data_IF_540345504857
#
_entry.id   IF_540345504857
#
_cell.length_a   1.000
_cell.length_b   1.000
_cell.length_c   1.000
_cell.angle_alpha   90.00
_cell.angle_beta   90.00
_cell.angle_gamma   90.00
#
_symmetry.space_group_name_H-M   'P 1'
#
loop_
_entity.id
_entity.type
_entity.pdbx_description
1 polymer ?
#
# COMPACT_ATOMS: atom_id res chain seq x y z
N UNK A 1 -14.51 6.09 -67.92
CA UNK A 1 -13.74 6.53 -67.24
C UNK A 1 -14.07 7.61 -65.84
N UNK A 2 -14.34 8.75 -66.77
CA UNK A 2 -15.14 9.80 -66.04
C UNK A 2 -16.51 9.70 -65.69
N UNK A 3 -17.13 8.60 -65.92
CA UNK A 3 -18.67 8.75 -65.33
C UNK A 3 -18.40 7.83 -63.84
N UNK A 4 -18.05 6.92 -63.71
CA UNK A 4 -17.61 6.15 -62.76
C UNK A 4 -17.10 6.69 -61.54
N UNK A 5 -16.19 7.44 -61.47
CA UNK A 5 -15.81 8.21 -60.83
C UNK A 5 -17.10 9.43 -60.18
N UNK A 6 -16.85 10.14 -61.02
CA UNK A 6 -18.42 10.95 -60.38
C UNK A 6 -19.67 9.98 -59.85
N UNK A 7 -19.98 9.25 -60.28
CA UNK A 7 -20.83 7.99 -59.10
C UNK A 7 -20.32 7.37 -57.73
N UNK A 8 -18.84 7.18 -57.95
CA UNK A 8 -18.13 7.00 -56.61
C UNK A 8 -18.13 8.42 -55.81
N UNK A 9 -17.79 9.43 -56.00
CA UNK A 9 -17.73 10.71 -54.95
C UNK A 9 -19.21 11.31 -54.67
N UNK A 10 -20.44 10.91 -55.57
CA UNK A 10 -21.75 11.02 -55.09
C UNK A 10 -22.08 9.96 -53.92
N UNK A 11 -21.58 8.54 -53.78
CA UNK A 11 -22.08 7.96 -53.41
C UNK A 11 -21.15 8.21 -51.77
N UNK A 12 -19.87 8.80 -51.80
CA UNK A 12 -19.06 9.02 -50.63
C UNK A 12 -19.86 10.02 -50.10
N UNK A 13 -20.02 11.15 -50.95
CA UNK A 13 -20.82 12.10 -49.88
C UNK A 13 -22.10 12.11 -49.61
N UNK A 14 -22.85 11.06 -50.06
CA UNK A 14 -24.11 10.30 -49.42
C UNK A 14 -23.95 9.79 -48.10
N UNK A 15 -23.04 9.02 -48.01
CA UNK A 15 -22.47 7.96 -46.88
C UNK A 15 -21.94 9.04 -45.80
N UNK A 16 -21.29 10.10 -45.90
CA UNK A 16 -20.81 10.89 -45.25
C UNK A 16 -21.77 11.97 -44.45
N UNK A 17 -22.74 12.09 -45.41
CA UNK A 17 -24.18 12.71 -45.15
C UNK A 17 -24.88 12.06 -43.86
N UNK A 18 -25.22 10.85 -44.35
CA UNK A 18 -25.73 10.15 -44.30
C UNK A 18 -25.54 9.61 -42.09
N UNK A 19 -24.57 9.61 -41.79
CA UNK A 19 -23.90 9.05 -40.93
C UNK A 19 -23.89 10.35 -39.68
N UNK A 20 -23.71 11.47 -39.83
CA UNK A 20 -24.50 12.64 -39.15
C UNK A 20 -25.86 12.91 -38.89
N UNK A 21 -26.81 12.05 -39.88
CA UNK A 21 -28.06 12.32 -39.68
C UNK A 21 -28.63 10.98 -38.91
N UNK A 22 -27.97 9.67 -38.60
CA UNK A 22 -28.43 8.74 -38.04
C UNK A 22 -28.33 8.91 -36.91
N UNK A 23 -27.23 9.34 -35.84
CA UNK A 23 -27.83 10.26 -35.02
C UNK A 23 -28.29 11.33 -33.85
N UNK A 24 -29.56 11.50 -34.96
CA UNK A 24 -30.46 12.33 -35.13
C UNK A 24 -31.45 12.09 -34.80
N UNK A 25 -31.78 10.92 -35.51
CA UNK A 25 -33.51 9.88 -35.46
C UNK A 25 -34.17 9.16 -34.32
N UNK A 26 -34.01 10.63 -33.12
CA UNK A 26 -34.84 10.19 -32.13
C UNK A 26 -35.60 11.34 -31.86
N UNK A 27 -36.72 11.55 -32.40
CA UNK A 27 -37.06 12.77 -31.99
C UNK A 27 -38.10 12.79 -30.78
N UNK A 28 -37.39 11.88 -29.60
CA UNK A 28 -37.82 11.83 -27.95
C UNK A 28 -36.32 11.10 -27.36
N UNK A 29 -36.01 12.43 -26.78
CA UNK A 29 -35.23 12.58 -25.80
C UNK A 29 -33.89 12.47 -25.99
N UNK A 30 -33.05 13.84 -25.88
CA UNK A 30 -31.58 14.26 -25.79
C UNK A 30 -31.69 12.96 -24.44
N UNK A 31 -31.52 12.16 -24.12
CA UNK A 31 -30.87 11.43 -23.03
C UNK A 31 -29.49 12.12 -22.66
N UNK A 32 -29.36 13.31 -21.68
CA UNK A 32 -28.63 13.72 -21.19
C UNK A 32 -27.97 12.59 -20.16
N UNK A 33 -27.16 11.47 -20.55
CA UNK A 33 -25.89 10.94 -19.65
C UNK A 33 -25.32 11.91 -19.10
N UNK A 34 -25.40 11.39 -18.01
CA UNK A 34 -24.75 12.96 -17.06
C UNK A 34 -23.57 11.95 -16.83
N UNK A 35 -21.86 12.50 -17.35
CA UNK A 35 -20.98 11.86 -17.93
C UNK A 35 -20.61 11.11 -16.74
N UNK A 36 -20.76 11.55 -15.62
CA UNK A 36 -20.56 10.85 -14.09
C UNK A 36 -20.57 9.18 -13.67
N UNK A 37 -21.97 8.79 -14.57
CA UNK A 37 -22.56 7.71 -14.37
C UNK A 37 -21.70 6.56 -15.26
N UNK A 38 -20.81 7.00 -16.41
CA UNK A 38 -20.22 6.01 -17.45
C UNK A 38 -18.58 5.96 -16.61
N UNK A 39 -18.07 6.66 -15.61
CA UNK A 39 -16.86 6.56 -15.46
C UNK A 39 -16.99 5.27 -14.12
N UNK A 40 -15.99 4.75 -14.52
CA UNK A 40 -15.74 3.74 -13.38
C UNK A 40 -15.79 3.73 -11.58
N UNK A 41 -15.80 3.06 -10.98
CA UNK A 41 -15.69 3.69 -9.53
C UNK A 41 -14.34 3.47 -9.22
N UNK A 42 -13.82 5.03 -8.53
CA UNK A 42 -12.34 4.64 -8.50
C UNK A 42 -12.23 4.57 -6.74
N UNK A 43 -11.26 4.38 -6.24
CA UNK A 43 -10.78 3.73 -5.05
C UNK A 43 -10.20 5.28 -4.15
N UNK A 44 -10.81 5.71 -3.13
CA UNK A 44 -10.43 7.08 -2.47
C UNK A 44 -9.41 6.96 -1.57
N UNK A 45 -9.63 5.63 -0.64
CA UNK A 45 -8.90 5.36 0.47
C UNK A 45 -8.92 3.99 0.38
N UNK A 46 -7.79 3.66 1.72
CA UNK A 46 -7.53 2.04 2.30
C UNK A 46 -6.62 2.01 3.01
N UNK A 47 -7.15 1.58 3.95
CA UNK A 47 -6.77 1.56 5.71
C UNK A 47 -6.65 0.25 6.16
N UNK A 48 -5.74 -0.25 6.53
CA UNK A 48 -5.86 -1.59 7.58
C UNK A 48 -5.77 -1.04 9.18
N UNK A 49 -7.00 -0.91 9.89
CA UNK A 49 -7.47 -0.68 11.14
C UNK A 49 -7.05 -2.16 11.87
N UNK A 50 -6.46 -2.91 11.69
CA UNK A 50 -6.55 -4.27 12.79
C UNK A 50 -6.03 -5.06 12.00
N UNK A 51 -5.38 -6.09 12.84
CA UNK A 51 -5.14 -7.44 12.58
C UNK A 51 -6.00 -8.45 11.47
N UNK A 52 -7.20 -8.27 11.71
CA UNK A 52 -8.60 -8.84 10.81
C UNK A 52 -9.14 -8.41 10.26
N UNK A 53 -9.27 -6.80 10.01
CA UNK A 53 -10.05 -5.68 9.52
C UNK A 53 -8.83 -4.65 8.64
N UNK A 54 -9.81 -4.29 7.84
CA UNK A 54 -9.92 -3.02 6.95
C UNK A 54 -10.80 -1.99 6.48
N UNK A 55 -10.58 -0.90 6.42
CA UNK A 55 -11.06 -0.26 5.46
C UNK A 55 -11.23 0.23 4.15
N UNK A 56 -11.94 0.26 3.56
CA UNK A 56 -12.25 0.69 1.55
C UNK A 56 -12.84 1.47 1.41
N UNK A 57 -12.98 2.74 1.03
CA UNK A 57 -13.45 3.67 0.40
C UNK A 57 -13.81 3.78 -1.15
N UNK A 58 -14.60 4.42 -1.83
CA UNK A 58 -15.10 4.05 -3.16
C UNK A 58 -15.71 6.18 -3.50
N UNK A 59 -15.12 6.06 -4.56
CA UNK A 59 -16.22 6.94 -4.82
C UNK A 59 -17.53 6.97 -5.21
N UNK A 60 -18.43 5.66 -5.15
CA UNK A 60 -19.34 5.45 -5.72
C UNK A 60 -19.87 4.46 -5.23
N UNK A 61 -21.27 4.39 -4.71
CA UNK A 61 -21.79 2.96 -4.18
C UNK A 61 -21.65 1.73 -5.46
N UNK A 62 -20.77 0.80 -4.19
CA UNK A 62 -20.31 -0.65 -5.48
C UNK A 62 -20.67 -1.89 -4.55
N UNK A 63 -20.70 -2.51 -5.21
CA UNK A 63 -21.26 -4.35 -5.06
C UNK A 63 -19.52 -5.02 -5.28
N UNK A 64 -19.25 -5.19 -4.09
CA UNK A 64 -18.03 -5.96 -3.75
C UNK A 64 -17.63 -7.58 -3.87
N UNK A 65 -16.95 -7.89 -5.12
CA UNK A 65 -17.33 -9.59 -5.17
C UNK A 65 -15.66 -10.08 -5.44
N UNK A 66 -15.83 -11.28 -5.16
CA UNK A 66 -14.40 -12.02 -5.68
C UNK A 66 -13.21 -11.43 -4.88
N UNK A 67 -13.51 -10.65 -3.43
CA UNK A 67 -12.28 -10.26 -2.39
C UNK A 67 -11.90 -11.51 -1.92
N UNK A 68 -10.63 -11.61 -2.23
CA UNK A 68 -9.39 -12.08 -1.17
C UNK A 68 -8.12 -11.22 -0.95
N UNK A 69 -7.62 -12.09 0.17
CA UNK A 69 -6.40 -11.49 0.29
C UNK A 69 -5.46 -12.31 -0.05
N UNK A 70 -3.92 -12.13 -0.58
CA UNK A 70 -3.13 -12.56 -1.19
C UNK A 70 -1.74 -12.26 -0.46
N UNK A 71 -0.89 -13.32 0.02
CA UNK A 71 -1.23 -14.76 0.54
C UNK A 71 -2.35 -14.92 1.28
N UNK A 72 -2.53 -16.21 1.18
CA UNK A 72 -4.23 -16.32 1.43
C UNK A 72 -4.26 -16.95 3.32
N UNK A 73 -5.45 -15.57 3.90
CA UNK A 73 -5.48 -16.04 5.36
C UNK A 73 -7.08 -16.18 5.20
N UNK A 74 -7.50 -17.08 4.50
CA UNK A 74 -8.88 -17.10 4.64
C UNK A 74 -9.74 -17.03 3.93
N UNK A 75 -10.88 -16.27 4.38
CA UNK A 75 -12.34 -16.20 3.36
C UNK A 75 -11.91 -14.51 3.93
N UNK A 76 -12.43 -13.19 2.97
CA UNK A 76 -12.85 -12.02 3.26
C UNK A 76 -14.57 -11.89 2.89
N UNK A 77 -14.60 -11.04 3.97
CA UNK A 77 -16.01 -10.46 3.78
C UNK A 77 -16.27 -8.87 4.01
N UNK A 78 -17.21 -8.36 3.06
CA UNK A 78 -17.01 -7.14 3.11
C UNK A 78 -18.44 -6.08 3.23
N UNK A 79 -18.45 -5.12 4.12
CA UNK A 79 -19.81 -5.04 4.58
C UNK A 79 -19.91 -3.24 4.20
N UNK A 80 -20.66 -2.43 3.57
CA UNK A 80 -21.05 -1.10 3.62
C UNK A 80 -21.37 -0.61 5.36
N UNK A 81 -20.58 -0.03 5.59
CA UNK A 81 -20.52 0.86 6.54
C UNK A 81 -21.32 2.46 6.20
N UNK A 82 -22.06 2.45 7.67
CA UNK A 82 -23.49 3.54 7.67
C UNK A 82 -22.60 4.75 7.60
N UNK A 83 -22.72 5.67 7.08
CA UNK A 83 -21.88 7.07 6.90
C UNK A 83 -23.11 7.81 7.89
N UNK A 84 -22.68 8.13 9.23
CA UNK A 84 -23.49 9.07 9.86
C UNK A 84 -23.57 10.48 9.57
N UNK A 85 -22.28 11.17 8.80
CA UNK A 85 -22.87 12.51 8.27
C UNK A 85 -23.54 13.11 7.07
N UNK A 86 -23.89 12.29 6.61
CA UNK A 86 -24.65 12.82 5.29
C UNK A 86 -23.71 12.67 3.81
N UNK A 87 -22.23 12.53 4.39
CA UNK A 87 -21.45 12.65 3.44
C UNK A 87 -21.13 11.24 2.31
N UNK A 88 -21.08 11.68 1.22
CA UNK A 88 -21.38 10.79 -0.17
C UNK A 88 -20.11 10.09 -0.07
N UNK A 89 -19.21 9.80 1.14
CA UNK A 89 -18.45 8.71 1.33
C UNK A 89 -19.14 6.82 1.14
N UNK A 90 -18.84 6.46 0.50
CA UNK A 90 -19.13 5.11 0.52
C UNK A 90 -18.07 3.79 1.00
N UNK A 91 -18.01 4.15 2.06
CA UNK A 91 -16.78 3.30 3.08
C UNK A 91 -17.40 1.79 3.32
N UNK A 92 -16.32 0.51 3.36
CA UNK A 92 -16.94 -0.62 3.40
C UNK A 92 -15.59 -1.21 4.20
N UNK A 93 -16.40 -1.56 5.42
CA UNK A 93 -15.29 -2.49 6.57
C UNK A 93 -15.41 -3.77 5.96
N UNK A 94 -13.90 -4.36 5.73
CA UNK A 94 -13.48 -5.19 5.12
C UNK A 94 -12.86 -6.42 6.30
N UNK A 95 -13.34 -7.38 6.65
CA UNK A 95 -13.42 -8.55 7.61
C UNK A 95 -12.32 -9.57 7.43
N UNK A 96 -11.31 -9.71 7.65
CA UNK A 96 -10.36 -11.30 7.40
C UNK A 96 -10.77 -12.28 8.38
N UNK A 97 -11.08 -13.51 7.45
CA UNK A 97 -11.56 -14.68 8.96
C UNK A 97 -10.36 -15.06 9.53
N UNK A 98 -9.21 -14.61 9.16
CA UNK A 98 -7.97 -15.25 10.21
C UNK A 98 -6.89 -13.79 9.82
N UNK A 99 -5.78 -13.83 10.85
CA UNK A 99 -5.22 -12.85 11.55
C UNK A 99 -4.09 -12.67 10.55
N UNK A 100 -4.01 -11.06 9.74
CA UNK A 100 -2.67 -11.19 8.91
C UNK A 100 -1.67 -11.00 10.45
N UNK A 101 -0.67 -11.79 10.13
CA UNK A 101 0.66 -11.05 10.35
C UNK A 101 1.17 -10.12 10.30
N UNK A 102 1.76 -9.13 11.52
CA UNK A 102 1.80 -7.95 12.19
C UNK A 102 3.58 -7.69 11.01
N UNK A 103 3.18 -6.99 10.11
CA UNK A 103 4.40 -6.49 9.13
C UNK A 103 4.70 -7.32 7.56
N UNK A 104 3.77 -8.50 7.65
CA UNK A 104 4.15 -9.05 6.84
C UNK A 104 3.33 -8.76 5.32
N UNK A 105 3.85 -8.91 4.02
CA UNK A 105 3.04 -7.78 3.13
C UNK A 105 1.76 -8.79 2.78
N UNK A 106 0.90 -8.32 2.09
CA UNK A 106 -0.09 -8.87 1.88
C UNK A 106 -0.63 -7.95 0.86
N UNK A 107 -1.36 -8.27 0.05
CA UNK A 107 -2.46 -7.34 -0.84
C UNK A 107 -3.99 -8.39 -1.04
N UNK A 108 -4.81 -6.91 -0.78
CA UNK A 108 -6.50 -7.14 -0.98
C UNK A 108 -6.72 -6.83 -2.16
N UNK A 109 -7.37 -8.37 -3.16
CA UNK A 109 -7.54 -8.03 -4.38
C UNK A 109 -9.07 -8.07 -4.54
N UNK A 110 -9.90 -7.85 -5.30
CA UNK A 110 -11.14 -8.19 -5.65
C UNK A 110 -12.05 -7.01 -6.42
N UNK A 111 -13.21 -7.17 -7.01
CA UNK A 111 -13.93 -6.51 -7.78
C UNK A 111 -15.12 -5.89 -7.80
N UNK A 112 -14.94 -4.45 -7.80
CA UNK A 112 -15.88 -3.38 -7.33
C UNK A 112 -16.80 -3.09 -8.54
N UNK A 113 -18.19 -3.30 -8.44
CA UNK A 113 -19.07 -3.17 -9.67
C UNK A 113 -20.08 -1.92 -8.59
N UNK A 114 -20.29 -1.19 -10.10
CA UNK A 114 -21.57 -0.16 -9.20
C UNK A 114 -22.87 -0.13 -9.89
N UNK A 115 -23.72 0.81 -9.47
CA UNK A 115 -25.14 0.27 -9.99
C UNK A 115 -25.71 -0.44 -11.20
N UNK A 116 -24.87 0.49 -12.36
CA UNK A 116 -25.13 0.48 -13.97
C UNK A 116 -23.58 -0.42 -14.74
N UNK A 117 -23.26 -1.37 -13.91
CA UNK A 117 -22.36 -2.45 -14.22
C UNK A 117 -20.72 -2.22 -14.50
N UNK A 118 -20.52 -0.85 -14.67
CA UNK A 118 -19.20 -0.44 -14.36
C UNK A 118 -18.51 -1.24 -13.32
N UNK A 119 -17.22 -1.64 -13.77
CA UNK A 119 -16.50 -2.27 -12.81
C UNK A 119 -14.62 -2.44 -12.97
N UNK A 120 -14.53 -1.83 -11.85
CA UNK A 120 -12.62 -2.05 -10.90
C UNK A 120 -12.47 -3.42 -10.59
N UNK A 121 -11.37 -4.06 -11.18
CA UNK A 121 -10.29 -4.80 -11.06
C UNK A 121 -9.47 -4.41 -10.07
N UNK A 122 -9.04 -4.25 -8.65
CA UNK A 122 -8.25 -3.97 -7.49
C UNK A 122 -7.35 -5.01 -7.07
N UNK A 123 -6.16 -4.23 -6.89
CA UNK A 123 -4.71 -5.06 -6.30
C UNK A 123 -4.31 -3.84 -5.27
N UNK A 124 -4.88 -4.29 -3.60
CA UNK A 124 -4.24 -2.94 -2.94
C UNK A 124 -2.97 -3.54 -1.79
N UNK A 125 -1.86 -3.73 -2.35
CA UNK A 125 -0.88 -3.59 -1.67
C UNK A 125 -1.15 -3.30 0.08
N UNK A 126 -0.75 -4.02 1.33
CA UNK A 126 -0.50 -3.58 2.74
C UNK A 126 0.51 -4.47 3.42
N UNK A 127 1.20 -3.97 4.55
CA UNK A 127 1.43 -4.83 5.57
C UNK A 127 0.16 -5.08 6.92
N UNK A 128 0.75 -6.82 7.28
CA UNK A 128 -0.06 -6.62 8.34
C UNK A 128 -0.09 -6.00 9.62
N UNK A 129 -1.06 -5.45 10.23
CA UNK A 129 -1.35 -4.74 11.34
C UNK A 129 -0.82 -5.06 12.76
N UNK A 130 -0.01 -4.08 13.76
CA UNK A 130 0.64 -4.47 14.49
C UNK A 130 0.06 -4.04 15.72
N UNK A 131 -0.75 -4.30 16.21
CA UNK A 131 -1.37 -4.48 17.53
C UNK A 131 -0.98 -4.38 18.74
N UNK A 132 0.70 -4.85 18.45
CA UNK A 132 1.35 -5.22 19.95
C UNK A 132 2.79 -4.12 19.67
N UNK A 133 2.80 -2.83 19.33
CA UNK A 133 4.17 -1.74 19.45
C UNK A 133 4.66 -1.92 20.89
N UNK A 134 5.91 -2.17 20.96
CA UNK A 134 6.74 -2.09 22.16
C UNK A 134 6.83 -0.69 22.12
N UNK A 135 6.88 -0.12 24.02
CA UNK A 135 7.89 1.08 23.95
C UNK A 135 9.24 1.15 23.97
N UNK A 136 9.79 2.00 23.37
CA UNK A 136 11.39 1.94 23.04
C UNK A 136 11.56 3.08 23.56
N UNK A 137 12.64 2.97 24.78
CA UNK A 137 13.54 4.08 24.87
C UNK A 137 14.87 4.85 24.36
N UNK A 138 15.52 5.18 23.53
CA UNK A 138 16.50 5.24 23.33
C UNK A 138 17.45 5.13 24.67
N UNK A 139 18.76 4.88 24.28
CA UNK A 139 19.42 4.80 25.55
C UNK A 139 21.29 5.28 25.46
N UNK A 140 21.36 4.89 23.54
CA UNK A 140 22.56 5.37 23.81
C UNK A 140 22.24 5.75 21.62
N UNK A 141 22.94 6.66 21.85
CA UNK A 141 23.79 7.04 20.20
C UNK A 141 25.45 6.78 19.87
N UNK A 142 26.07 6.12 19.50
CA UNK A 142 27.01 6.33 18.52
C UNK A 142 26.94 7.17 17.34
N UNK A 143 27.18 8.81 17.40
CA UNK A 143 27.07 9.10 16.15
C UNK A 143 28.30 9.52 14.87
N UNK A 144 29.42 8.57 15.29
CA UNK A 144 30.79 8.49 14.84
C UNK A 144 31.15 7.26 14.24
N UNK A 145 31.59 6.78 12.68
CA UNK A 145 32.28 5.94 12.21
C UNK A 145 33.86 6.42 12.71
N UNK A 146 34.58 5.54 13.53
CA UNK A 146 36.09 5.54 13.64
C UNK A 146 36.49 3.93 13.67
N UNK A 147 37.74 4.22 13.07
CA UNK A 147 38.91 3.15 12.59
C UNK A 147 40.10 3.62 13.48
N UNK A 148 39.95 2.52 14.44
CA UNK A 148 42.03 2.12 15.03
C UNK A 148 42.86 1.62 14.41
N UNK A 149 44.09 1.65 14.30
CA UNK A 149 44.76 0.65 13.59
C UNK A 149 45.55 -0.31 15.56
N UNK A 150 45.49 -1.81 15.64
CA UNK A 150 46.09 -2.28 16.37
C UNK A 150 47.17 -3.30 16.14
N UNK A 151 47.89 -3.99 16.72
CA UNK A 151 48.85 -4.73 16.57
C UNK A 151 48.44 -5.81 16.14
N UNK A 152 47.14 -6.12 16.62
CA UNK A 152 45.87 -7.24 16.12
C UNK A 152 45.34 -7.24 14.58
N UNK A 153 45.29 -5.71 14.56
CA UNK A 153 44.65 -5.41 13.16
C UNK A 153 43.53 -4.04 12.99
N UNK A 154 42.67 -3.79 12.05
CA UNK A 154 42.01 -2.71 12.33
C UNK A 154 40.86 -2.86 13.36
N UNK A 155 40.28 -1.85 14.16
CA UNK A 155 39.58 -1.76 15.00
C UNK A 155 38.27 -0.93 14.43
N UNK A 156 37.33 -0.92 14.32
CA UNK A 156 35.94 -0.32 13.80
C UNK A 156 35.22 0.15 14.82
N UNK A 157 34.73 1.47 14.72
CA UNK A 157 33.52 2.10 15.93
C UNK A 157 32.58 2.28 15.05
N UNK A 158 31.45 1.87 14.99
CA UNK A 158 30.71 1.52 13.76
C UNK A 158 29.68 3.03 14.71
N UNK A 159 28.80 3.54 13.43
CA UNK A 159 27.50 4.21 14.15
C UNK A 159 26.76 3.45 14.06
N UNK A 160 25.84 4.01 15.10
CA UNK A 160 24.54 3.02 16.26
C UNK A 160 23.84 3.99 17.06
N UNK A 161 22.51 3.14 16.62
CA UNK A 161 21.74 4.06 18.45
C UNK A 161 20.88 2.73 18.43
N UNK A 162 20.80 2.42 19.62
CA UNK A 162 20.49 1.67 20.84
C UNK A 162 19.39 2.09 21.33
N UNK A 163 18.33 1.15 21.52
CA UNK A 163 17.25 1.14 22.48
C UNK A 163 16.99 0.26 23.42
N UNK A 164 16.60 0.49 24.67
CA UNK A 164 16.11 -0.21 25.47
C UNK A 164 14.31 -0.73 25.54
N UNK A 165 14.07 -1.47 25.38
CA UNK A 165 12.48 -1.95 25.42
C UNK A 165 11.95 -2.14 26.68
N UNK A 166 11.14 -1.68 26.89
CA UNK A 166 10.14 -0.70 28.16
C UNK A 166 9.10 -1.59 28.26
N UNK A 167 8.72 -2.10 27.24
CA UNK A 167 7.59 -3.05 27.17
C UNK A 167 7.34 -4.12 25.99
N UNK A 168 6.78 -5.61 26.44
CA UNK A 168 6.94 -6.50 25.37
C UNK A 168 6.20 -6.26 23.64
N UNK A 169 6.59 -6.54 22.84
CA UNK A 169 5.69 -6.43 21.55
C UNK A 169 6.76 -6.73 20.50
N UNK A 170 5.66 -6.51 19.19
CA UNK A 170 6.60 -6.45 17.87
C UNK A 170 6.88 -5.27 17.40
N UNK A 171 8.50 -5.36 16.33
CA UNK A 171 8.86 -4.10 16.09
C UNK A 171 8.19 -4.01 14.72
N UNK A 172 7.30 -4.43 14.31
CA UNK A 172 7.12 -4.75 12.62
C UNK A 172 6.22 -3.45 12.47
N UNK A 173 6.58 -2.29 11.21
CA UNK A 173 5.58 -1.01 11.33
C UNK A 173 6.18 0.39 12.10
N UNK A 174 7.38 -0.11 13.10
CA UNK A 174 8.23 1.16 13.44
C UNK A 174 9.66 1.63 12.76
N UNK A 175 9.47 2.87 12.52
CA UNK A 175 10.72 3.24 11.67
C UNK A 175 11.59 4.69 12.26
N UNK A 176 12.91 4.22 11.97
CA UNK A 176 14.14 4.90 12.95
C UNK A 176 14.17 5.86 11.08
N UNK A 177 14.22 7.22 11.91
CA UNK A 177 14.21 8.55 10.59
C UNK A 177 15.33 9.34 11.58
N UNK A 178 16.04 10.35 10.29
CA UNK A 178 17.07 10.68 10.45
C UNK A 178 16.15 12.04 11.04
N UNK A 179 16.26 13.05 11.87
CA UNK A 179 15.58 14.44 11.71
C UNK A 179 16.44 15.28 11.04
N UNK A 180 17.78 15.09 10.13
CA UNK A 180 18.55 15.61 9.22
C UNK A 180 18.25 15.72 8.31
N UNK A 181 18.38 16.81 7.46
CA UNK A 181 18.74 17.13 5.69
C UNK A 181 17.49 16.51 4.98
N UNK A 182 15.97 16.41 5.84
CA UNK A 182 14.76 16.11 4.92
C UNK A 182 14.92 14.75 4.00
N UNK A 183 16.06 14.14 4.65
CA UNK A 183 16.17 13.06 3.86
C UNK A 183 15.11 11.87 3.75
N UNK A 184 14.38 11.44 3.05
CA UNK A 184 13.26 10.44 3.21
C UNK A 184 13.42 9.01 3.58
N UNK A 185 14.90 9.26 3.79
CA UNK A 185 15.43 7.40 4.62
C UNK A 185 15.19 7.15 6.08
N UNK A 186 14.26 6.31 5.86
CA UNK A 186 13.83 5.62 7.08
C UNK A 186 14.42 4.36 6.96
N UNK A 187 14.87 3.72 8.05
CA UNK A 187 15.06 2.07 8.87
C UNK A 187 13.57 1.91 9.36
N UNK A 188 13.17 0.73 8.20
CA UNK A 188 11.99 0.33 8.86
C UNK A 188 12.36 -1.61 9.80
N UNK A 189 12.25 -0.96 10.80
CA UNK A 189 11.96 -2.45 11.56
C UNK A 189 11.24 -3.70 11.07
N UNK A 190 12.18 -4.60 11.16
CA UNK A 190 11.87 -6.19 10.72
C UNK A 190 10.63 -6.45 11.75
N UNK A 191 9.75 -7.84 11.30
CA UNK A 191 8.31 -7.92 12.37
C UNK A 191 9.48 -9.17 13.70
N UNK A 192 9.93 -8.14 14.40
CA UNK A 192 10.31 -9.23 15.66
C UNK A 192 9.89 -9.01 16.68
N UNK A 193 9.49 -9.93 17.37
CA UNK A 193 9.07 -9.65 18.68
C UNK A 193 10.28 -9.61 20.16
N UNK A 194 9.60 -8.73 20.59
CA UNK A 194 10.68 -8.25 21.66
C UNK A 194 9.89 -8.10 23.45
N UNK A 195 10.98 -8.38 23.94
CA UNK A 195 10.52 -8.14 25.48
C UNK A 195 11.24 -7.24 26.32
N UNK A 196 10.11 -6.85 27.67
CA UNK A 196 11.00 -5.94 27.95
C UNK A 196 12.71 -5.96 28.61
N UNK A 197 12.82 -5.27 28.66
CA UNK A 197 14.41 -5.22 29.35
C UNK A 197 15.68 -5.57 28.00
N UNK A 198 15.39 -6.13 27.41
CA UNK A 198 15.67 -6.14 25.84
C UNK A 198 16.73 -5.05 25.03
N UNK A 199 17.67 -5.31 24.59
CA UNK A 199 18.44 -4.14 23.90
C UNK A 199 18.39 -4.47 22.65
N UNK A 200 18.08 -3.05 21.87
CA UNK A 200 17.82 -3.12 20.14
C UNK A 200 19.21 -2.47 19.64
N UNK A 201 20.32 -2.96 19.15
CA UNK A 201 20.96 -2.03 18.52
C UNK A 201 20.77 -1.92 17.22
N UNK A 202 20.79 -0.68 16.16
CA UNK A 202 20.31 -0.22 15.14
C UNK A 202 21.45 0.05 14.45
N UNK A 203 22.57 -0.92 13.69
CA UNK A 203 23.81 0.29 13.46
C UNK A 203 23.38 0.63 11.95
N UNK A 204 24.01 1.73 11.69
CA UNK A 204 24.03 2.23 10.60
C UNK A 204 24.97 2.22 9.53
N UNK A 205 25.72 1.05 9.40
CA UNK A 205 26.77 0.80 8.48
C UNK A 205 26.32 -0.67 8.09
N UNK A 206 26.23 -0.99 6.82
CA UNK A 206 26.37 -2.40 6.27
C UNK A 206 27.61 -2.97 6.89
N UNK A 207 27.79 -4.84 6.59
CA UNK A 207 28.91 -5.30 6.85
C UNK A 207 29.71 -5.14 6.37
N UNK A 208 29.24 -5.02 4.57
CA UNK A 208 30.54 -4.58 4.03
C UNK A 208 30.87 -3.79 3.55
N UNK A 209 30.86 -2.63 4.47
CA UNK A 209 31.75 -1.01 4.89
C UNK A 209 32.24 -1.16 6.11
N UNK A 210 32.60 -2.19 6.58
CA UNK A 210 33.24 -2.87 7.89
C UNK A 210 32.53 -2.22 9.22
N UNK A 211 31.24 -3.02 9.40
CA UNK A 211 30.86 -2.88 10.31
C UNK A 211 31.53 -4.28 11.42
N UNK A 212 31.56 -4.31 12.65
CA UNK A 212 31.32 -5.16 13.12
C UNK A 212 30.35 -5.57 14.32
N UNK A 213 29.91 -7.14 14.12
CA UNK A 213 28.91 -7.57 15.13
C UNK A 213 29.79 -6.97 16.59
N UNK A 214 28.68 -6.87 17.46
CA UNK A 214 29.43 -6.25 18.50
C UNK A 214 28.67 -7.63 19.56
N UNK A 215 28.08 -8.26 19.11
CA UNK A 215 27.14 -9.75 19.63
C UNK A 215 28.02 -10.80 18.64
N UNK A 216 28.45 -11.96 19.71
CA UNK A 216 28.90 -13.43 18.82
C UNK A 216 27.10 -13.83 18.52
N UNK A 217 26.42 -14.04 18.85
CA UNK A 217 25.14 -13.49 18.26
C UNK A 217 24.37 -12.71 17.44
N UNK A 218 24.43 -12.75 16.53
CA UNK A 218 23.71 -12.26 15.07
C UNK A 218 22.61 -12.33 15.43
N UNK A 219 21.69 -11.58 15.58
CA UNK A 219 20.29 -11.19 16.13
C UNK A 219 19.83 -10.70 15.05
N UNK A 220 20.45 -9.91 14.11
CA UNK A 220 20.20 -9.40 13.26
C UNK A 220 19.56 -10.72 11.73
N UNK A 221 18.09 -10.43 11.86
CA UNK A 221 17.88 -11.15 10.54
C UNK A 221 17.79 -10.78 9.33
N UNK A 222 18.43 -9.76 9.24
CA UNK A 222 18.97 -9.87 8.04
C UNK A 222 20.30 -9.29 7.79
N UNK A 223 20.96 -9.62 6.94
CA UNK A 223 22.43 -9.40 6.20
C UNK A 223 22.62 -8.49 5.31
N UNK A 224 21.50 -7.69 5.10
CA UNK A 224 21.44 -5.91 4.79
C UNK A 224 21.08 -4.88 5.73
N UNK A 225 21.62 -5.42 6.83
CA UNK A 225 21.27 -4.24 7.42
C UNK A 225 22.47 -4.64 9.21
N UNK A 226 23.76 -4.00 8.95
CA UNK A 226 24.81 -3.79 9.82
C UNK A 226 25.21 -2.85 9.63
#
# INVERSE_FOLDING_TARGET
MKSLIKCSVILTFVIICVCPLSCRLTERGITLYNVNSYECPEIDAFSVTGSENALISFSKKVSLSGCAVTPEIGSVSCFLKDSPSGEKIFEYEVLFSQRCDAGKKYALIGIATDSIGNSLTFSLPFKGYNENIPVLEKSEVHPKYASSKRKSGTVYKCEYVEFLVRSDGNLAGLELRSAHDGSDKAYEFPAIEVRRGEIIVVHLRSKTEGAVSELEENLNLSEEYY
#
